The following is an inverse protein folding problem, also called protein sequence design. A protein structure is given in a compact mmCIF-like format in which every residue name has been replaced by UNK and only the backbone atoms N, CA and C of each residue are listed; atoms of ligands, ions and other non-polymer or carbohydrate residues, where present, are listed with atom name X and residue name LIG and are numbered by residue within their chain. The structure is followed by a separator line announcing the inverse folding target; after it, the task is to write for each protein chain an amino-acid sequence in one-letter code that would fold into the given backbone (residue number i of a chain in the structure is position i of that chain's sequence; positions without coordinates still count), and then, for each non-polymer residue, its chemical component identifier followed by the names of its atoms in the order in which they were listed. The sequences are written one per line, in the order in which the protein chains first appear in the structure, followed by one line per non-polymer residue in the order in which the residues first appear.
data_IF_402340980362
#
_entry.id   IF_402340980362
#
_cell.length_a   1.000
_cell.length_b   1.000
_cell.length_c   1.000
_cell.angle_alpha   90.00
_cell.angle_beta   90.00
_cell.angle_gamma   90.00
#
_symmetry.space_group_name_H-M   'P 1'
#
loop_
_entity.id
_entity.type
_entity.pdbx_description
1 polymer ?
#
# COMPACT_ATOMS: atom_id res chain seq x y z
N UNK A 1 14.05 18.54 -2.63
CA UNK A 1 12.31 17.60 -2.33
C UNK A 1 12.61 16.70 -1.02
N UNK A 2 12.05 16.95 0.15
CA UNK A 2 11.97 16.13 1.28
C UNK A 2 11.57 14.66 1.51
N UNK A 3 11.98 13.87 1.82
CA UNK A 3 11.35 12.50 1.75
C UNK A 3 9.97 12.56 2.32
N UNK A 4 9.65 13.02 2.93
CA UNK A 4 8.14 13.27 3.68
C UNK A 4 6.96 13.44 2.20
N UNK A 5 7.39 14.60 1.21
CA UNK A 5 6.77 15.21 0.24
C UNK A 5 6.53 13.60 -0.87
N UNK A 6 7.47 13.41 -0.68
CA UNK A 6 7.45 12.05 -1.78
C UNK A 6 6.51 10.62 -1.36
N UNK A 7 6.73 10.53 -0.23
CA UNK A 7 5.48 9.69 0.63
C UNK A 7 4.28 10.31 0.35
N UNK A 8 3.94 11.38 0.52
CA UNK A 8 2.78 11.62 0.44
C UNK A 8 2.28 11.72 -0.99
N UNK A 9 3.53 11.98 -2.26
CA UNK A 9 2.84 11.95 -3.50
C UNK A 9 2.44 10.69 -4.20
N UNK A 10 3.14 9.46 -3.78
CA UNK A 10 2.99 8.12 -3.83
C UNK A 10 1.70 7.86 -2.96
N UNK A 11 1.51 8.28 -2.10
CA UNK A 11 0.25 7.93 -1.40
C UNK A 11 -0.98 8.07 -2.10
N UNK A 12 -0.80 9.63 -2.06
CA UNK A 12 -1.74 10.37 -3.27
C UNK A 12 -2.46 9.36 -4.91
N UNK A 13 -0.76 9.38 -4.97
CA UNK A 13 -1.28 9.04 -6.28
C UNK A 13 -1.59 7.15 -6.39
N UNK A 14 -1.08 6.26 -5.75
CA UNK A 14 -2.17 5.05 -5.32
C UNK A 14 -3.78 5.17 -5.05
N UNK A 15 -4.06 6.08 -4.07
CA UNK A 15 -5.12 6.25 -3.85
C UNK A 15 -5.82 6.22 -4.56
N UNK A 16 -5.32 7.44 -5.67
CA UNK A 16 -6.55 7.86 -6.75
C UNK A 16 -6.79 6.84 -7.96
N UNK A 17 -5.51 6.10 -8.03
CA UNK A 17 -5.39 4.97 -8.57
C UNK A 17 -6.60 3.95 -8.61
N UNK A 18 -6.25 3.34 -6.84
CA UNK A 18 -7.03 2.72 -6.56
C UNK A 18 -8.52 3.12 -6.43
N UNK A 19 -8.90 4.51 -5.93
CA UNK A 19 -10.15 5.01 -5.77
C UNK A 19 -11.03 4.75 -7.82
N UNK A 20 -10.08 4.80 -8.41
CA UNK A 20 -10.37 4.90 -9.78
C UNK A 20 -10.63 3.26 -10.18
N UNK A 21 -10.00 2.21 -10.04
CA UNK A 21 -10.02 1.04 -10.62
C UNK A 21 -11.03 -0.01 -9.33
N UNK A 22 -10.93 0.39 -7.98
CA UNK A 22 -11.37 -0.15 -7.30
C UNK A 22 -12.56 0.66 -6.52
N UNK A 23 -13.52 1.24 -7.28
CA UNK A 23 -14.27 2.11 -6.44
C UNK A 23 -15.06 1.61 -5.09
N UNK A 24 -15.95 0.25 -5.80
CA UNK A 24 -16.72 -0.23 -4.77
C UNK A 24 -16.20 -1.00 -3.41
N UNK A 25 -14.80 -1.51 -3.81
CA UNK A 25 -14.39 -1.96 -2.77
C UNK A 25 -13.78 -0.92 -1.68
N UNK A 26 -13.09 -0.02 -2.51
CA UNK A 26 -12.28 0.99 -1.42
C UNK A 26 -13.74 2.05 -0.90
N UNK A 27 -14.51 1.92 -1.35
CA UNK A 27 -15.80 2.33 -0.57
C UNK A 27 -15.99 1.74 0.44
N UNK A 28 -16.14 0.50 0.10
CA UNK A 28 -16.86 -0.42 1.29
C UNK A 28 -15.99 -1.09 2.51
N UNK A 29 -14.67 -0.99 2.05
CA UNK A 29 -13.45 -1.01 3.37
C UNK A 29 -13.52 0.56 4.06
N UNK A 30 -13.69 1.35 3.62
CA UNK A 30 -13.58 2.73 4.23
C UNK A 30 -15.09 3.20 5.41
N UNK A 31 -16.41 2.62 4.51
CA UNK A 31 -17.39 2.52 5.29
C UNK A 31 -17.15 1.66 6.36
N UNK A 32 -16.91 0.88 6.17
CA UNK A 32 -16.69 -0.76 7.68
C UNK A 32 -15.70 0.16 8.49
N UNK A 33 -14.57 0.50 8.02
CA UNK A 33 -14.00 1.27 8.87
C UNK A 33 -14.87 2.90 9.67
N UNK A 34 -15.61 3.45 8.99
CA UNK A 34 -15.98 4.45 9.64
C UNK A 34 -17.24 3.84 10.67
N UNK A 35 -17.28 2.96 11.22
CA UNK A 35 -18.42 2.11 11.96
C UNK A 35 -18.08 2.94 13.40
N UNK A 36 -18.65 3.16 14.62
CA UNK A 36 -18.11 3.54 16.22
C UNK A 36 -17.30 2.49 16.74
N UNK A 37 -17.64 1.31 16.35
CA UNK A 37 -16.46 0.17 16.50
C UNK A 37 -15.50 -0.17 15.67
N UNK A 38 -14.47 0.66 14.66
CA UNK A 38 -13.45 0.37 13.70
C UNK A 38 -12.33 -1.05 13.80
N UNK A 39 -13.33 -2.16 13.55
CA UNK A 39 -12.35 -3.18 14.30
C UNK A 39 -12.00 -3.96 13.11
N UNK A 40 -10.84 -4.19 12.54
CA UNK A 40 -10.20 -4.88 11.46
C UNK A 40 -10.45 -5.79 11.54
N UNK A 41 -10.84 -6.92 12.17
CA UNK A 41 -11.00 -8.08 12.33
C UNK A 41 -12.58 -7.80 11.85
N UNK A 42 -13.18 -7.24 12.12
CA UNK A 42 -14.70 -6.63 11.76
C UNK A 42 -14.69 -6.68 10.37
N UNK A 43 -13.69 -6.19 9.54
CA UNK A 43 -13.63 -5.34 8.59
C UNK A 43 -12.95 -6.07 7.05
N UNK A 44 -12.43 -7.42 7.83
CA UNK A 44 -11.46 -8.60 6.81
C UNK A 44 -11.57 -8.85 5.30
N UNK A 45 -13.07 -8.64 5.21
CA UNK A 45 -13.55 -9.52 4.44
C UNK A 45 -13.80 -8.16 3.32
N UNK A 46 -14.23 -7.25 3.45
CA UNK A 46 -13.96 -5.70 2.90
C UNK A 46 -12.25 -5.45 2.62
N UNK A 47 -11.01 -5.88 3.56
CA UNK A 47 -10.62 -5.41 3.05
C UNK A 47 -9.27 -6.49 2.17
N UNK A 48 -10.08 -7.99 2.18
CA UNK A 48 -9.38 -8.79 1.23
C UNK A 48 -9.96 -8.32 -0.23
N UNK A 49 -11.18 -8.38 -0.31
CA UNK A 49 -12.03 -7.93 -1.43
C UNK A 49 -11.16 -6.66 -2.46
N UNK A 50 -10.63 -5.55 -1.31
CA UNK A 50 -9.92 -4.28 -1.81
C UNK A 50 -8.69 -5.15 -2.27
N UNK A 51 -8.19 -5.82 -1.05
CA UNK A 51 -6.43 -6.11 -1.62
C UNK A 51 -6.50 -6.70 -3.03
N UNK A 52 -7.44 -7.70 -3.20
CA UNK A 52 -7.66 -8.49 -4.29
C UNK A 52 -7.67 -7.56 -5.59
N UNK A 53 -8.37 -6.89 -5.73
CA UNK A 53 -8.99 -5.75 -6.45
C UNK A 53 -7.53 -5.10 -7.22
N UNK A 54 -6.96 -4.82 -6.37
CA UNK A 54 -5.54 -3.79 -5.95
C UNK A 54 -5.07 -4.57 -6.74
N UNK A 55 -4.67 -5.75 -6.38
CA UNK A 55 -3.72 -6.65 -6.78
C UNK A 55 -3.82 -6.73 -8.73
N UNK A 56 -5.57 -6.75 -9.20
CA UNK A 56 -5.36 -7.54 -10.09
C UNK A 56 -5.84 -6.17 -11.28
N UNK A 57 -6.77 -5.14 -11.10
CA UNK A 57 -6.85 -4.06 -11.64
C UNK A 57 -6.61 -2.90 -11.35
N UNK A 58 -5.89 -2.99 -10.35
CA UNK A 58 -4.82 -1.15 -10.31
C UNK A 58 -2.88 -1.22 -11.13
N UNK A 59 -3.53 -0.71 -12.10
CA UNK A 59 -2.02 -0.47 -13.14
C UNK A 59 -0.76 -0.13 -12.15
N UNK A 60 -0.84 0.82 -11.57
CA UNK A 60 0.19 1.37 -10.63
C UNK A 60 1.03 0.79 -9.81
N UNK A 61 -0.24 -0.41 -9.04
CA UNK A 61 0.56 -1.25 -8.11
C UNK A 61 0.84 -2.44 -8.46
N UNK A 62 0.33 -3.05 -9.92
CA UNK A 62 1.59 -3.68 -10.58
C UNK A 62 2.30 -3.81 -11.00
N UNK A 63 3.00 -2.54 -11.68
CA UNK A 63 4.14 -2.09 -11.76
C UNK A 63 5.17 -2.24 -10.57
N UNK A 64 4.64 -2.05 -9.59
CA UNK A 64 5.35 -1.69 -8.05
C UNK A 64 5.31 -3.20 -7.70
N UNK A 65 4.65 -3.87 -8.23
CA UNK A 65 4.72 -5.41 -7.57
C UNK A 65 5.67 -6.17 -8.48
N UNK A 66 5.89 -5.75 -9.80
CA UNK A 66 6.96 -6.19 -11.11
C UNK A 66 8.55 -5.45 -10.57
N UNK A 67 8.49 -4.66 -10.72
CA UNK A 67 9.52 -4.05 -10.23
C UNK A 67 10.21 -3.36 -9.04
N UNK A 68 9.63 -3.89 -8.30
CA UNK A 68 10.14 -3.65 -6.51
C UNK A 68 9.62 -4.53 -5.78
N UNK A 69 9.24 -5.67 -6.21
CA UNK A 69 9.01 -7.69 -5.83
C UNK A 69 10.31 -7.52 -4.54
N UNK A 70 11.34 -7.16 -4.95
CA UNK A 70 12.66 -7.49 -4.12
C UNK A 70 12.54 -7.10 -3.11
N UNK A 71 12.60 -5.53 -3.44
CA UNK A 71 12.34 -4.31 -2.27
C UNK A 71 10.78 -4.80 -1.21
N UNK A 72 9.96 -5.01 -1.61
CA UNK A 72 8.57 -5.54 -1.19
C UNK A 72 9.26 -6.77 -0.15
N UNK A 73 9.93 -7.76 -0.50
CA UNK A 73 10.46 -8.55 -0.11
C UNK A 73 11.20 -8.47 1.20
N UNK A 74 12.27 -7.84 1.21
CA UNK A 74 13.10 -7.32 1.92
C UNK A 74 12.35 -6.48 3.37
N UNK A 75 11.46 -5.72 2.83
CA UNK A 75 10.57 -4.90 4.26
C UNK A 75 10.17 -5.74 4.71
N UNK A 76 9.43 -6.84 4.26
CA UNK A 76 8.57 -7.48 4.75
C UNK A 76 9.02 -8.73 5.84
N UNK A 77 10.60 -8.81 5.24
CA UNK A 77 11.44 -9.63 5.76
C UNK A 77 12.27 -9.38 7.21
N UNK A 78 12.35 -7.87 7.06
CA UNK A 78 12.55 -7.06 8.22
C UNK A 78 11.06 -6.95 9.17
N UNK A 79 10.48 -6.73 8.95
CA UNK A 79 9.73 -6.18 10.00
C UNK A 79 8.87 -8.17 10.25
N UNK A 80 9.12 -8.94 9.59
CA UNK A 80 9.00 -10.44 10.56
C UNK A 80 10.28 -10.43 11.09
N UNK A 81 11.08 -9.63 11.13
CA UNK A 81 12.43 -10.18 12.13
C UNK A 81 12.22 -9.16 13.33
N UNK A 82 12.05 -8.31 13.20
CA UNK A 82 11.78 -7.11 14.19
C UNK A 82 10.07 -6.97 14.74
N UNK A 83 9.22 -7.98 14.79
CA UNK A 83 7.94 -8.29 15.25
C UNK A 83 7.07 -6.87 14.48
N UNK A 84 6.91 -6.51 13.09
CA UNK A 84 6.53 -5.34 13.26
C UNK A 84 6.64 -3.63 13.77
N UNK A 85 7.92 -3.63 14.21
CA UNK A 85 8.62 -2.74 14.72
C UNK A 85 8.87 -1.87 13.03
N UNK A 86 8.49 -1.32 12.64
CA UNK A 86 8.14 -0.37 11.13
C UNK A 86 9.50 0.83 11.34
N UNK A 87 9.86 1.44 12.30
CA UNK A 87 10.77 2.27 12.85
C UNK A 87 11.94 1.26 12.92
N UNK A 88 12.47 0.10 12.81
CA UNK A 88 13.72 -0.43 12.21
C UNK A 88 14.20 -0.62 10.87
N UNK A 89 13.11 -0.71 10.14
CA UNK A 89 12.64 -0.76 8.61
C UNK A 89 13.08 0.20 8.08
N UNK A 90 12.98 0.96 8.40
CA UNK A 90 12.85 2.68 7.26
C UNK A 90 14.04 2.23 6.65
N UNK A 91 15.19 1.94 6.49
CA UNK A 91 16.11 1.64 5.61
C UNK A 91 15.15 0.81 4.09
N UNK A 92 14.80 -0.02 4.46
CA UNK A 92 13.92 -0.36 3.41
C UNK A 92 12.70 -0.43 2.89
N UNK A 93 11.77 0.27 3.96
CA UNK A 93 10.87 1.36 3.91
C UNK A 93 10.73 2.68 2.08
N UNK A 94 12.29 2.88 2.91
CA UNK A 94 12.57 4.00 1.96
C UNK A 94 13.29 3.26 0.60
N UNK A 95 13.99 2.26 0.36
CA UNK A 95 14.12 1.89 -0.47
C UNK A 95 13.07 1.46 -1.66
N UNK A 96 12.03 0.69 -0.43
CA UNK A 96 10.59 0.29 -1.66
C UNK A 96 9.81 1.36 -1.69
N UNK A 97 9.94 2.32 -1.38
CA UNK A 97 9.39 4.09 -1.83
C UNK A 97 9.95 4.83 -2.73
N UNK A 98 11.48 4.32 -2.79
CA UNK A 98 12.02 4.89 -3.91
C UNK A 98 11.89 4.35 -5.48
N UNK A 99 11.90 2.82 -5.19
CA UNK A 99 11.55 2.19 -6.30
C UNK A 99 10.26 2.59 -6.57
N UNK A 100 9.04 2.08 -5.59
CA UNK A 100 7.69 2.61 -6.27
C UNK A 100 7.20 3.73 -6.81
N UNK A 101 8.28 5.17 -6.40
CA UNK A 101 8.29 6.30 -7.01
C UNK A 101 8.43 6.37 -8.37
N UNK A 102 9.81 5.85 -8.84
CA UNK A 102 10.32 5.22 -9.82
C UNK A 102 9.55 4.55 -10.77
N UNK A 103 8.79 3.31 -11.05
CA UNK A 103 8.13 2.97 -11.41
C UNK A 103 6.77 3.51 -11.67
N UNK A 104 6.33 4.77 -10.71
CA UNK A 104 4.99 5.50 -11.52
C UNK A 104 5.53 6.68 -12.40
N UNK A 105 6.76 7.36 -12.37
CA UNK A 105 7.01 8.43 -12.22
C UNK A 105 8.09 8.34 -13.98
N UNK A 106 7.78 7.02 -14.37
CA UNK A 106 8.32 6.36 -15.58
C UNK A 106 7.39 6.44 -16.51
#
# INVERSE_FOLDING_TARGET
MSQQQKGGLLDQILLEDVARCCPHQFLAFHQCMSLPQPDPEHCLKQQVELTQCIRTSVPSFQKIQGECSGKLQAYEACLKMNKSQTSKCTHELEDLRNCAFGSINK
#
